data_IF_870623610662
#
_entry.id   IF_870623610662
#
_cell.length_a   1.000
_cell.length_b   1.000
_cell.length_c   1.000
_cell.angle_alpha   90.00
_cell.angle_beta   90.00
_cell.angle_gamma   90.00
#
_symmetry.space_group_name_H-M   'P 1'
#
loop_
_entity.id
_entity.type
_entity.pdbx_description
1 polymer ?
#
# COMPACT_ATOMS: atom_id res chain seq x y z
N UNK A 1 24.42 9.08 -20.94
CA UNK A 1 22.90 8.92 -20.74
C UNK A 1 22.08 8.48 -19.43
N UNK A 2 22.88 8.62 -18.77
CA UNK A 2 22.55 7.79 -16.75
C UNK A 2 21.78 8.97 -16.41
N UNK A 3 22.36 10.80 -16.45
CA UNK A 3 21.76 11.91 -15.74
C UNK A 3 20.86 12.22 -15.69
N UNK A 4 19.99 11.97 -16.42
CA UNK A 4 18.20 12.52 -17.19
C UNK A 4 16.93 11.78 -16.16
N UNK A 5 17.28 10.69 -15.60
CA UNK A 5 16.27 9.48 -15.26
C UNK A 5 15.83 10.20 -13.67
N UNK A 6 17.04 11.15 -13.04
CA UNK A 6 17.24 11.46 -11.56
C UNK A 6 16.67 12.54 -11.37
N UNK A 7 16.85 13.78 -12.66
CA UNK A 7 15.75 14.84 -12.75
C UNK A 7 14.41 14.48 -13.08
N UNK A 8 14.38 13.68 -13.57
CA UNK A 8 12.52 13.53 -13.86
C UNK A 8 11.49 12.80 -12.61
N UNK A 9 12.50 12.16 -12.04
CA UNK A 9 12.10 10.98 -10.58
C UNK A 9 12.05 12.24 -9.62
N UNK A 10 13.05 13.42 -9.67
CA UNK A 10 13.38 14.19 -8.75
C UNK A 10 11.80 15.70 -8.69
N UNK A 11 11.54 16.02 -10.25
CA UNK A 11 10.71 16.29 -10.86
C UNK A 11 8.73 15.84 -10.45
N UNK A 12 8.87 14.30 -10.91
CA UNK A 12 7.77 14.46 -10.56
C UNK A 12 7.52 14.21 -8.91
N UNK A 13 8.08 13.75 -7.98
CA UNK A 13 8.38 13.66 -6.51
C UNK A 13 7.87 14.82 -6.05
N UNK A 14 8.54 16.13 -6.66
CA UNK A 14 8.06 17.76 -6.41
C UNK A 14 6.65 17.80 -6.77
N UNK A 15 6.33 17.52 -7.68
CA UNK A 15 4.93 17.64 -8.18
C UNK A 15 3.62 16.71 -7.35
N UNK A 16 3.91 15.68 -6.68
CA UNK A 16 3.21 14.46 -6.21
C UNK A 16 2.94 15.07 -4.75
N UNK A 17 4.16 15.31 -3.94
CA UNK A 17 4.20 16.00 -2.53
C UNK A 17 4.24 17.52 -2.69
N UNK A 18 3.61 18.04 -1.64
CA UNK A 18 3.15 19.33 -1.41
C UNK A 18 4.30 19.24 0.34
N UNK A 19 4.01 21.03 0.14
CA UNK A 19 5.08 21.20 1.29
C UNK A 19 4.40 21.24 2.70
N UNK A 20 2.81 21.32 2.43
CA UNK A 20 2.12 20.51 3.58
C UNK A 20 1.57 19.51 4.21
N UNK A 21 2.57 18.86 3.09
CA UNK A 21 1.75 17.06 3.36
C UNK A 21 2.50 16.91 4.58
N UNK A 22 1.94 16.10 5.60
CA UNK A 22 2.59 15.18 6.71
C UNK A 22 3.24 14.29 6.25
N UNK A 23 4.24 13.73 7.35
CA UNK A 23 5.61 12.85 6.94
C UNK A 23 4.67 11.43 6.25
N UNK A 24 3.60 11.28 6.87
CA UNK A 24 2.86 10.29 7.31
C UNK A 24 2.49 10.15 5.73
N UNK A 25 1.64 11.66 5.33
CA UNK A 25 0.75 11.35 3.81
C UNK A 25 1.99 11.46 2.73
N UNK A 26 3.46 12.09 2.77
CA UNK A 26 4.42 11.93 1.69
C UNK A 26 4.39 10.56 1.57
N UNK A 27 4.77 9.73 2.48
CA UNK A 27 5.22 8.44 2.56
C UNK A 27 3.98 7.38 1.83
N UNK A 28 3.20 7.62 2.12
CA UNK A 28 1.80 7.52 1.42
C UNK A 28 1.36 7.17 0.10
N UNK A 29 1.92 8.87 0.00
CA UNK A 29 1.46 9.06 -1.62
C UNK A 29 2.68 8.10 -2.75
N UNK A 30 3.69 8.36 -1.89
CA UNK A 30 5.10 7.78 -2.34
C UNK A 30 5.06 6.18 -2.62
N UNK A 31 4.70 5.74 -1.77
CA UNK A 31 3.93 4.13 -1.83
C UNK A 31 3.26 3.76 -2.81
N UNK A 32 2.14 4.78 -3.03
CA UNK A 32 0.95 4.29 -3.76
C UNK A 32 1.50 3.96 -5.22
N UNK A 33 2.36 5.48 -5.96
CA UNK A 33 2.92 5.42 -7.46
C UNK A 33 3.60 4.45 -7.27
N UNK A 34 4.59 4.49 -6.13
CA UNK A 34 5.35 2.88 -6.64
C UNK A 34 4.56 1.76 -6.37
N UNK A 35 3.63 1.46 -6.41
CA UNK A 35 2.99 0.48 -6.56
C UNK A 35 2.19 0.42 -7.77
N UNK A 36 1.70 1.79 -8.12
CA UNK A 36 1.23 1.62 -9.35
C UNK A 36 1.94 1.56 -10.26
N UNK A 37 3.40 1.87 -10.35
CA UNK A 37 4.55 2.27 -10.99
C UNK A 37 4.62 0.21 -11.38
N UNK A 38 5.15 -0.36 -10.25
CA UNK A 38 5.36 -1.72 -9.99
C UNK A 38 4.17 -2.98 -10.65
N UNK A 39 3.04 -2.47 -10.38
CA UNK A 39 2.13 -2.97 -10.93
C UNK A 39 1.72 -3.04 -12.91
N UNK A 40 1.78 -1.79 -13.19
CA UNK A 40 1.99 -1.09 -14.57
C UNK A 40 3.38 -1.71 -14.93
N UNK A 41 4.45 -2.01 -14.50
CA UNK A 41 5.45 -2.36 -15.18
C UNK A 41 4.95 -4.37 -15.22
N UNK A 42 4.26 -4.78 -14.21
CA UNK A 42 4.30 -6.24 -14.29
C UNK A 42 3.17 -6.34 -15.34
N UNK A 43 2.11 -5.88 -15.49
CA UNK A 43 1.37 -5.87 -16.92
C UNK A 43 2.28 -5.97 -18.06
N UNK A 44 3.17 -4.99 -18.11
CA UNK A 44 3.79 -4.91 -18.98
C UNK A 44 4.74 -6.09 -19.82
N UNK A 45 5.45 -6.49 -18.68
CA UNK A 45 6.09 -7.98 -18.90
C UNK A 45 5.01 -8.87 -18.65
N UNK A 46 4.00 -8.93 -18.56
CA UNK A 46 3.52 -10.23 -18.60
C UNK A 46 3.02 -9.85 -20.27
N UNK A 47 2.61 -9.27 -20.55
CA UNK A 47 1.60 -9.06 -21.79
C UNK A 47 2.91 -9.25 -22.59
N UNK A 48 4.56 -8.72 -22.94
CA UNK A 48 5.36 -9.00 -23.20
C UNK A 48 6.11 -10.68 -23.59
N UNK A 49 5.79 -11.35 -22.30
CA UNK A 49 5.73 -12.64 -22.23
C UNK A 49 5.00 -13.58 -23.00
N UNK A 50 3.52 -13.02 -22.66
CA UNK A 50 2.38 -13.66 -23.93
C UNK A 50 2.86 -13.85 -25.11
N UNK A 51 3.14 -12.28 -25.56
CA UNK A 51 3.77 -12.03 -26.97
C UNK A 51 4.62 -13.41 -27.43
N UNK A 52 5.59 -12.98 -26.68
CA UNK A 52 7.25 -14.17 -26.70
C UNK A 52 6.80 -15.31 -27.19
N UNK A 53 5.73 -16.29 -26.13
CA UNK A 53 4.99 -17.58 -26.04
C UNK A 53 4.13 -17.32 -27.28
N UNK A 54 4.22 -16.58 -27.84
CA UNK A 54 2.89 -16.59 -29.14
C UNK A 54 1.13 -17.10 -28.56
N UNK A 55 1.38 -17.14 -27.68
CA UNK A 55 -0.15 -16.90 -26.85
C UNK A 55 -0.72 -16.39 -27.39
N UNK A 56 -1.91 -16.48 -28.24
CA UNK A 56 -3.24 -15.73 -28.14
C UNK A 56 -3.85 -15.25 -27.47
N UNK A 57 -3.78 -13.80 -26.62
CA UNK A 57 -4.01 -13.38 -25.34
C UNK A 57 -4.97 -12.45 -25.77
N UNK A 58 -6.12 -11.62 -25.40
CA UNK A 58 -6.57 -10.46 -25.63
C UNK A 58 -6.22 -9.55 -25.05
N UNK A 59 -4.52 -8.62 -25.60
CA UNK A 59 -4.63 -7.57 -24.57
C UNK A 59 -4.77 -6.84 -24.07
N UNK A 60 -6.57 -6.03 -24.59
CA UNK A 60 -7.16 -5.50 -24.29
C UNK A 60 -7.53 -5.55 -22.93
N UNK A 61 -7.43 -6.25 -21.71
CA UNK A 61 -7.36 -5.97 -20.75
C UNK A 61 -6.11 -5.51 -19.83
N UNK A 62 -5.00 -6.03 -19.85
CA UNK A 62 -3.77 -5.06 -19.57
C UNK A 62 -3.75 -3.64 -20.10
N UNK A 63 -3.85 -3.53 -21.63
CA UNK A 63 -4.20 -2.38 -21.77
C UNK A 63 -4.88 -1.03 -21.53
N UNK A 64 -6.37 -1.75 -21.51
CA UNK A 64 -7.28 -1.08 -20.98
C UNK A 64 -6.98 -0.98 -19.14
N UNK A 65 -6.30 -1.41 -18.36
CA UNK A 65 -5.43 -1.39 -16.86
C UNK A 65 -4.47 -0.09 -16.96
N UNK A 66 -3.12 -0.05 -18.28
CA UNK A 66 -2.54 0.86 -17.93
C UNK A 66 -3.11 1.98 -18.56
N UNK A 67 -3.74 2.28 -19.31
CA UNK A 67 -4.77 3.17 -20.07
C UNK A 67 -5.19 3.99 -18.73
N UNK A 68 -6.16 3.42 -18.07
CA UNK A 68 -6.89 3.77 -16.71
C UNK A 68 -6.20 4.51 -15.75
N UNK A 69 -4.75 3.36 -15.86
CA UNK A 69 -4.22 3.71 -14.52
C UNK A 69 -3.11 4.91 -14.89
N UNK A 70 -2.88 5.20 -15.84
CA UNK A 70 -1.51 6.46 -16.40
C UNK A 70 -2.50 7.77 -16.34
N UNK A 71 -4.09 7.36 -15.96
CA UNK A 71 -5.31 8.49 -17.06
C UNK A 71 -5.19 9.40 -15.07
N UNK A 72 -5.42 8.00 -14.49
CA UNK A 72 -5.68 8.44 -13.30
C UNK A 72 -4.50 8.88 -12.36
N UNK A 73 -3.39 8.38 -12.63
CA UNK A 73 -2.12 9.19 -12.62
C UNK A 73 -2.10 11.02 -12.72
N UNK A 74 -2.59 10.98 -14.32
CA UNK A 74 -2.33 12.47 -15.17
C UNK A 74 -3.29 12.71 -14.09
N UNK A 75 -4.56 12.68 -13.63
CA UNK A 75 -6.15 13.40 -13.53
C UNK A 75 -5.58 13.35 -11.77
N UNK A 76 -4.63 12.98 -11.03
CA UNK A 76 -3.87 13.07 -9.66
C UNK A 76 -3.53 14.59 -10.07
N UNK A 77 -2.73 14.32 -10.95
CA UNK A 77 -1.22 15.54 -11.05
C UNK A 77 -2.03 16.18 -11.33
N UNK A 78 -3.02 16.93 -11.55
CA UNK A 78 -4.02 17.65 -12.24
C UNK A 78 -4.93 18.14 -10.67
N UNK A 79 -5.23 17.46 -10.62
CA UNK A 79 -6.50 18.01 -9.59
C UNK A 79 -5.96 17.63 -7.96
N UNK A 80 -5.11 17.06 -7.79
CA UNK A 80 -4.55 16.90 -6.89
C UNK A 80 -5.23 16.42 -5.48
N UNK A 81 -6.21 15.54 -5.74
CA UNK A 81 -6.99 14.56 -5.26
C UNK A 81 -6.74 12.84 -5.03
N UNK A 82 -5.60 12.83 -4.36
CA UNK A 82 -5.37 11.90 -3.63
C UNK A 82 -6.14 10.39 -3.44
N UNK A 83 -7.54 11.07 -2.46
CA UNK A 83 -8.49 10.11 -2.26
C UNK A 83 -9.07 9.48 -3.52
N UNK A 84 -9.41 9.90 -4.55
CA UNK A 84 -9.57 9.40 -5.62
C UNK A 84 -8.85 8.52 -6.36
N UNK A 85 -7.46 8.75 -7.17
CA UNK A 85 -6.57 8.16 -7.26
C UNK A 85 -6.54 7.21 -6.62
N UNK A 86 -6.41 6.93 -5.29
CA UNK A 86 -6.52 5.94 -4.31
C UNK A 86 -7.49 4.88 -4.45
N UNK A 87 -8.79 5.46 -4.23
CA UNK A 87 -9.64 4.43 -4.77
C UNK A 87 -9.50 3.87 -6.11
N UNK A 88 -8.98 4.49 -7.02
CA UNK A 88 -9.93 3.47 -8.57
C UNK A 88 -7.94 3.27 -8.70
N UNK A 89 -7.03 3.21 -8.21
CA UNK A 89 -5.74 2.14 -8.44
C UNK A 89 -6.04 1.02 -7.47
N UNK A 90 -6.78 1.23 -6.41
CA UNK A 90 -7.58 -0.05 -5.38
C UNK A 90 -8.45 -0.96 -6.02
N UNK A 91 -9.05 -0.21 -6.42
CA UNK A 91 -10.29 -0.86 -7.63
C UNK A 91 -9.98 -1.73 -8.70
N UNK A 92 -8.99 -1.04 -9.81
CA UNK A 92 -8.20 -1.71 -10.61
C UNK A 92 -7.36 -2.85 -9.92
N UNK A 93 -6.74 -2.92 -8.92
CA UNK A 93 -6.11 -4.15 -8.49
C UNK A 93 -6.68 -5.47 -7.61
N UNK A 94 -7.76 -4.75 -7.56
CA UNK A 94 -8.96 -5.57 -6.97
C UNK A 94 -9.50 -6.29 -8.48
N UNK A 95 -10.78 -5.47 -9.14
CA UNK A 95 -11.17 -6.09 -10.37
C UNK A 95 -10.61 -6.52 -11.50
N UNK A 96 -9.72 -6.03 -11.66
CA UNK A 96 -8.61 -6.33 -12.97
C UNK A 96 -8.09 -7.78 -12.92
N UNK A 97 -7.83 -8.68 -11.89
CA UNK A 97 -7.18 -9.55 -12.24
C UNK A 97 -8.45 -10.47 -12.54
N UNK A 98 -9.94 -10.23 -11.73
CA UNK A 98 -10.76 -11.20 -11.33
C UNK A 98 -11.41 -11.23 -13.46
N UNK A 99 -11.61 -9.76 -14.37
CA UNK A 99 -11.66 -9.44 -15.55
C UNK A 99 -10.86 -10.38 -16.30
N UNK A 100 -9.62 -10.57 -15.91
CA UNK A 100 -8.57 -11.00 -16.58
C UNK A 100 -9.24 -12.59 -16.47
N UNK A 101 -9.07 -13.28 -15.57
CA UNK A 101 -9.27 -14.13 -15.08
C UNK A 101 -11.10 -14.60 -16.45
N UNK A 102 -11.67 -13.87 -15.97
CA UNK A 102 -12.67 -14.74 -17.16
C UNK A 102 -12.73 -14.44 -18.59
N UNK A 103 -11.79 -13.55 -18.87
CA UNK A 103 -11.83 -13.67 -20.50
C UNK A 103 -10.80 -14.63 -20.87
N UNK A 104 -10.00 -15.32 -19.88
CA UNK A 104 -8.92 -16.22 -20.00
C UNK A 104 -9.58 -17.75 -20.29
N UNK A 105 -10.43 -17.84 -19.16
CA UNK A 105 -11.92 -18.86 -18.75
C UNK A 105 -11.78 -19.45 -17.38
N UNK A 106 -11.01 -20.37 -17.17
CA UNK A 106 -11.07 -21.06 -15.86
C UNK A 106 -10.18 -20.56 -15.13
N UNK A 107 -9.74 -21.10 -13.83
CA UNK A 107 -8.79 -20.40 -12.99
C UNK A 107 -7.59 -21.84 -13.31
N UNK A 108 -7.50 -22.42 -13.62
CA UNK A 108 -6.71 -23.48 -13.99
C UNK A 108 -6.13 -22.81 -15.30
N UNK A 109 -6.50 -21.79 -16.41
CA UNK A 109 -6.14 -21.53 -17.65
C UNK A 109 -5.44 -20.48 -17.36
N UNK A 110 -6.02 -19.49 -16.86
CA UNK A 110 -5.78 -18.13 -16.15
C UNK A 110 -4.52 -18.45 -15.46
N UNK A 111 -3.97 -19.58 -15.30
CA UNK A 111 -2.82 -19.64 -14.37
C UNK A 111 -2.72 -18.47 -12.98
N UNK A 112 -4.48 -18.61 -12.27
CA UNK A 112 -3.91 -18.10 -11.09
C UNK A 112 -3.88 -16.27 -10.82
N UNK A 113 -4.22 -15.66 -12.23
CA UNK A 113 -3.84 -14.49 -12.44
C UNK A 113 -4.96 -13.60 -11.53
N UNK A 114 -5.85 -14.38 -10.75
CA UNK A 114 -7.04 -13.73 -9.84
C UNK A 114 -5.89 -13.19 -8.68
N UNK A 115 -4.86 -14.16 -8.03
CA UNK A 115 -4.40 -14.31 -6.84
C UNK A 115 -3.65 -12.79 -6.48
N UNK A 116 -3.44 -11.96 -7.67
CA UNK A 116 -3.03 -10.60 -8.06
C UNK A 116 -4.11 -9.49 -7.21
N UNK A 117 -5.34 -9.62 -7.13
CA UNK A 117 -6.51 -8.86 -6.77
C UNK A 117 -6.31 -8.96 -5.03
N UNK A 118 -5.28 -10.27 -3.98
CA UNK A 118 -4.89 -9.89 -3.15
C UNK A 118 -4.71 -9.17 -2.43
N UNK A 119 -3.97 -8.27 -3.73
CA UNK A 119 -2.86 -6.85 -3.36
C UNK A 119 -3.73 -5.54 -2.85
N UNK A 120 -4.90 -5.52 -3.37
CA UNK A 120 -5.95 -4.60 -3.26
C UNK A 120 -5.96 -4.68 -1.48
N UNK A 121 -6.44 -5.29 -1.34
CA UNK A 121 -7.18 -5.37 0.53
C UNK A 121 -5.80 -4.87 1.41
N UNK A 122 -4.74 -5.87 0.69
CA UNK A 122 -3.48 -6.22 1.48
C UNK A 122 -2.76 -4.55 1.55
N UNK A 123 -2.79 -3.65 0.64
CA UNK A 123 -2.58 -2.50 -0.15
C UNK A 123 -3.34 -1.67 0.80
N UNK A 124 -4.30 -2.03 0.86
CA UNK A 124 -5.41 -0.59 1.68
C UNK A 124 -5.14 -1.05 3.04
N UNK A 125 -5.27 -2.47 3.93
CA UNK A 125 -4.68 -2.56 5.29
C UNK A 125 -3.02 -2.16 5.63
N UNK A 126 -2.25 -1.83 4.88
CA UNK A 126 -0.68 -1.40 5.02
C UNK A 126 -1.09 0.30 4.91
N UNK A 127 -1.89 1.06 4.29
CA UNK A 127 -2.15 2.05 4.10
C UNK A 127 -3.17 3.17 4.51
N UNK A 128 -3.85 2.47 5.18
CA UNK A 128 -5.29 2.96 5.24
C UNK A 128 -5.68 2.10 7.06
N UNK A 129 -5.00 0.99 7.46
CA UNK A 129 -5.36 0.51 8.64
C UNK A 129 -6.91 -0.06 8.50
N UNK A 130 -7.06 -1.31 9.24
CA UNK A 130 -7.44 -2.50 9.02
C UNK A 130 -8.88 -2.27 8.79
N UNK A 131 -9.40 -1.04 9.45
CA UNK A 131 -10.91 -1.31 9.23
C UNK A 131 -11.13 -0.42 7.62
N UNK A 132 -10.59 0.43 7.25
CA UNK A 132 -10.60 0.65 5.89
C UNK A 132 -10.35 -0.25 4.84
N UNK A 133 -9.69 -1.57 5.19
CA UNK A 133 -9.17 -3.23 4.33
C UNK A 133 -10.44 -3.76 4.17
N UNK A 134 -11.35 -3.96 5.64
CA UNK A 134 -12.58 -5.19 5.34
C UNK A 134 -13.13 -4.84 4.33
N UNK A 135 -14.01 -3.77 3.84
CA UNK A 135 -14.88 -3.61 2.93
C UNK A 135 -14.09 -4.42 1.07
N UNK A 136 -12.73 -4.10 0.92
CA UNK A 136 -11.74 -4.64 0.26
C UNK A 136 -11.63 -6.24 0.23
N UNK A 137 -11.61 -6.77 1.59
CA UNK A 137 -11.08 -7.85 1.59
C UNK A 137 -12.35 -8.55 1.37
N UNK A 138 -13.70 -8.27 2.31
CA UNK A 138 -14.54 -8.75 1.62
C UNK A 138 -15.63 -8.93 0.77
N UNK A 139 -15.36 -7.43 -0.30
CA UNK A 139 -15.17 -7.47 -1.85
C UNK A 139 -14.54 -8.57 -2.44
N UNK A 140 -13.07 -9.02 -1.91
CA UNK A 140 -12.26 -10.08 -3.00
C UNK A 140 -12.76 -11.50 -1.80
N UNK A 141 -13.22 -11.61 -1.37
CA UNK A 141 -13.97 -13.30 -0.85
C UNK A 141 -15.63 -12.95 -2.09
N UNK A 142 -15.74 -12.28 -2.46
CA UNK A 142 -17.09 -12.39 -3.13
C UNK A 142 -17.12 -12.58 -4.45
N UNK A 143 -16.03 -11.60 -4.67
CA UNK A 143 -15.33 -11.93 -6.28
C UNK A 143 -14.64 -13.16 -6.63
N UNK A 144 -14.03 -13.74 -5.65
CA UNK A 144 -12.97 -15.09 -5.50
C UNK A 144 -14.28 -16.30 -5.08
N UNK A 145 -15.37 -16.03 -4.63
CA UNK A 145 -16.60 -17.13 -4.56
C UNK A 145 -17.30 -17.41 -6.19
N UNK A 146 -18.01 -15.83 -6.50
CA UNK A 146 -18.29 -15.76 -7.55
C UNK A 146 -17.71 -16.09 -8.81
N UNK A 147 -16.31 -16.03 -9.11
CA UNK A 147 -15.42 -16.39 -9.90
C UNK A 147 -15.17 -18.37 -9.38
N UNK A 148 -15.52 -19.27 -8.59
CA UNK A 148 -15.28 -20.39 -8.42
C UNK A 148 -16.84 -20.96 -8.79
N UNK A 149 -17.89 -20.11 -8.70
CA UNK A 149 -19.13 -20.54 -9.49
C UNK A 149 -19.59 -20.86 -10.67
N UNK A 150 -19.09 -19.26 -11.69
CA UNK A 150 -18.55 -19.30 -12.81
C UNK A 150 -17.89 -20.44 -13.40
N UNK A 151 -16.80 -20.95 -12.93
CA UNK A 151 -15.43 -22.00 -13.02
C UNK A 151 -16.37 -23.14 -13.27
N UNK A 152 -17.04 -23.24 -12.07
CA UNK A 152 -17.86 -24.48 -12.11
C UNK A 152 -19.05 -25.11 -13.00
N UNK A 153 -19.60 -24.04 -13.20
CA UNK A 153 -20.42 -23.72 -14.08
C UNK A 153 -20.15 -23.77 -15.88
N UNK A 154 -19.09 -23.14 -16.33
CA UNK A 154 -18.50 -22.55 -17.23
C UNK A 154 -17.75 -23.12 -18.13
N UNK A 155 -16.61 -23.45 -17.07
CA UNK A 155 -15.13 -23.95 -17.44
C UNK A 155 -15.75 -25.58 -17.96
N UNK A 156 -16.35 -26.06 -18.24
CA UNK A 156 -16.78 -27.24 -18.65
C UNK A 156 -16.41 -27.17 -20.82
N UNK A 157 -16.18 -25.77 -20.82
CA UNK A 157 -16.30 -25.35 -22.12
C UNK A 157 -14.94 -24.70 -22.95
N UNK A 158 -14.19 -24.30 -22.43
CA UNK A 158 -12.89 -23.55 -22.10
C UNK A 158 -11.74 -24.06 -22.15
N UNK A 159 -11.84 -25.66 -22.34
CA UNK A 159 -10.07 -26.04 -22.67
C UNK A 159 -9.27 -25.91 -24.09
N UNK A 160 -8.92 -24.55 -24.11
CA UNK A 160 -8.86 -24.32 -25.53
C UNK A 160 -7.07 -24.72 -25.29
N UNK A 161 -6.69 -25.57 -25.96
CA UNK A 161 -4.87 -25.96 -26.56
C UNK A 161 -3.86 -25.51 -26.15
N UNK A 162 -3.97 -24.76 -24.42
CA UNK A 162 -2.78 -24.60 -23.91
C UNK A 162 -2.27 -26.07 -23.15
N UNK A 163 -1.02 -26.20 -23.61
CA UNK A 163 -0.31 -26.63 -22.76
C UNK A 163 -0.28 -27.38 -21.48
N UNK A 164 -0.28 -27.67 -20.34
CA UNK A 164 -0.46 -27.81 -18.85
C UNK A 164 0.94 -27.59 -18.58
N UNK A 165 2.01 -27.69 -19.24
CA UNK A 165 3.63 -27.36 -18.66
C UNK A 165 3.79 -25.98 -18.53
N UNK A 166 2.81 -25.42 -19.88
CA UNK A 166 2.57 -23.62 -20.18
C UNK A 166 1.80 -23.57 -18.62
N UNK A 167 0.78 -23.55 -18.33
CA UNK A 167 0.07 -23.30 -17.36
C UNK A 167 0.59 -23.48 -15.91
N UNK A 168 1.41 -24.19 -16.25
CA UNK A 168 1.81 -24.50 -14.46
C UNK A 168 3.26 -23.79 -14.53
N UNK A 169 4.16 -23.50 -15.62
CA UNK A 169 4.93 -22.64 -15.13
C UNK A 169 4.28 -20.99 -15.01
N UNK A 170 3.31 -20.65 -15.97
CA UNK A 170 2.66 -19.51 -15.39
C UNK A 170 2.31 -19.41 -14.04
N UNK A 171 2.09 -20.42 -13.63
CA UNK A 171 1.20 -20.41 -12.52
C UNK A 171 2.23 -20.29 -11.08
N UNK A 172 3.01 -20.68 -11.77
CA UNK A 172 4.47 -21.04 -10.54
C UNK A 172 5.10 -19.36 -10.55
N UNK A 173 5.03 -18.86 -11.56
CA UNK A 173 5.49 -17.27 -11.92
C UNK A 173 4.54 -16.02 -11.39
N UNK A 174 3.38 -16.13 -11.68
CA UNK A 174 2.63 -15.55 -11.00
C UNK A 174 2.32 -15.69 -9.39
N UNK A 175 2.44 -17.08 -8.91
CA UNK A 175 2.78 -17.35 -7.50
C UNK A 175 3.53 -16.64 -6.63
N UNK A 176 4.95 -16.91 -7.67
CA UNK A 176 6.11 -16.48 -7.23
C UNK A 176 6.35 -14.83 -7.18
N UNK A 177 6.22 -14.02 -8.24
CA UNK A 177 6.11 -12.79 -8.32
C UNK A 177 4.82 -12.17 -7.41
N UNK A 178 3.83 -12.33 -7.20
CA UNK A 178 2.79 -11.85 -6.32
C UNK A 178 3.22 -11.96 -4.94
N UNK A 179 4.16 -12.84 -4.43
CA UNK A 179 4.21 -13.55 -3.04
C UNK A 179 5.91 -12.06 -2.64
N UNK A 180 6.32 -13.01 -3.93
CA UNK A 180 7.34 -11.51 -3.45
C UNK A 180 6.87 -9.96 -3.21
N UNK A 181 5.97 -9.70 -4.10
CA UNK A 181 5.66 -8.27 -3.85
C UNK A 181 4.67 -8.25 -2.67
N UNK A 182 4.02 -9.18 -2.29
CA UNK A 182 3.80 -9.36 -0.46
C UNK A 182 4.77 -9.20 0.71
N UNK A 183 5.71 -9.99 0.42
CA UNK A 183 6.80 -9.95 0.88
C UNK A 183 7.69 -8.63 1.27
N UNK A 184 7.82 -8.06 0.48
CA UNK A 184 8.59 -6.66 -0.25
C UNK A 184 7.36 -5.56 0.41
N UNK A 185 6.34 -5.57 0.36
CA UNK A 185 5.09 -4.89 0.97
C UNK A 185 5.36 -4.74 2.61
N UNK A 186 5.11 -5.67 3.62
CA UNK A 186 5.47 -6.32 4.64
C UNK A 186 6.43 -5.80 5.27
N UNK A 187 7.74 -6.50 4.51
CA UNK A 187 8.79 -6.34 5.04
C UNK A 187 9.33 -3.93 5.10
N UNK A 188 8.26 -3.94 4.19
CA UNK A 188 8.89 -2.42 3.87
C UNK A 188 7.62 -1.59 5.10
N UNK A 189 6.75 -2.06 5.34
CA UNK A 189 5.97 -1.65 6.18
C UNK A 189 6.54 -1.80 7.91
N UNK A 190 6.96 -3.36 8.16
CA UNK A 190 7.84 -3.60 9.21
C UNK A 190 8.81 -2.66 9.58
N UNK A 191 9.72 -2.17 8.65
CA UNK A 191 11.02 -1.50 9.42
C UNK A 191 10.67 -0.05 8.92
N UNK A 192 9.53 0.41 8.81
CA UNK A 192 9.10 2.04 8.84
C UNK A 192 8.47 2.15 10.23
N UNK A 193 7.47 1.14 10.26
CA UNK A 193 7.03 0.82 11.62
C UNK A 193 8.29 1.04 13.00
N UNK A 194 9.56 -0.05 12.99
CA UNK A 194 10.65 0.35 14.11
C UNK A 194 11.06 1.72 13.62
N UNK A 195 11.29 2.02 12.74
CA UNK A 195 11.82 3.38 12.76
C UNK A 195 11.07 4.32 13.51
N UNK A 196 9.33 3.94 13.28
CA UNK A 196 8.75 5.13 13.83
C UNK A 196 8.21 4.67 15.38
N UNK A 197 8.69 3.38 16.03
CA UNK A 197 8.87 3.40 17.69
C UNK A 197 10.26 3.77 17.96
N UNK A 198 11.32 3.65 17.23
CA UNK A 198 12.29 4.32 17.83
C UNK A 198 12.43 5.71 17.82
N UNK A 199 11.83 6.70 17.11
CA UNK A 199 11.64 7.86 17.32
C UNK A 199 10.86 8.25 18.56
N UNK A 200 9.41 7.67 18.25
CA UNK A 200 8.80 7.61 19.91
C UNK A 200 9.41 7.85 21.19
N UNK A 201 10.06 6.07 21.00
CA UNK A 201 11.07 5.90 21.87
C UNK A 201 12.18 6.74 22.91
N UNK A 202 12.82 7.43 21.77
CA UNK A 202 13.72 8.58 21.92
C UNK A 202 12.86 10.04 22.58
N UNK A 203 11.94 10.46 21.84
CA UNK A 203 11.01 11.71 22.42
C UNK A 203 10.99 11.17 23.86
N UNK A 204 10.21 9.96 23.96
CA UNK A 204 9.67 9.91 25.55
C UNK A 204 11.08 9.94 26.17
N UNK A 205 12.45 9.23 26.16
CA UNK A 205 13.35 9.81 27.17
C UNK A 205 14.10 10.79 27.05
N UNK A 206 13.91 11.80 25.90
CA UNK A 206 13.84 13.24 25.71
C UNK A 206 13.34 13.82 26.95
N UNK A 207 11.63 13.78 26.75
CA UNK A 207 10.60 14.01 27.47
C UNK A 207 11.08 14.22 29.08
N UNK A 208 11.18 12.32 29.38
CA UNK A 208 11.73 12.51 30.52
C UNK A 208 13.17 13.03 31.46
N UNK A 209 13.38 13.01 30.78
CA UNK A 209 15.06 13.77 30.97
C UNK A 209 14.41 15.60 31.35
N UNK A 210 13.69 16.29 30.51
CA UNK A 210 13.34 17.62 30.88
C UNK A 210 12.44 17.91 31.54
N UNK A 211 11.56 17.00 32.29
CA UNK A 211 10.99 16.82 33.29
C UNK A 211 11.49 16.61 35.09
N UNK A 212 12.77 15.50 34.68
CA UNK A 212 13.41 15.01 36.33
C UNK A 212 14.59 16.93 36.00
N UNK A 213 14.74 17.04 35.02
CA UNK A 213 15.52 18.51 35.49
C UNK A 213 14.69 19.54 35.54
N UNK A 214 13.79 19.85 35.31
CA UNK A 214 12.66 20.81 35.58
C UNK A 214 11.99 20.48 37.23
N UNK A 215 11.66 19.17 37.78
CA UNK A 215 12.07 18.62 39.06
C UNK A 215 13.50 18.73 39.67
N UNK A 216 14.38 18.79 39.09
CA UNK A 216 15.15 19.53 39.97
C UNK A 216 15.42 20.64 40.11
N UNK A 217 15.05 21.90 39.27
CA UNK A 217 15.04 22.93 39.40
C UNK A 217 14.20 23.10 40.40
N UNK A 218 12.75 22.98 39.99
CA UNK A 218 11.59 23.23 41.42
C UNK A 218 12.15 22.68 42.82
N UNK A 219 12.66 21.77 42.90
CA UNK A 219 13.23 21.38 44.51
C UNK A 219 14.79 22.01 45.01
N UNK A 220 15.08 22.92 44.02
CA UNK A 220 16.57 23.52 44.63
C UNK A 220 16.06 25.26 44.83
N UNK A 221 14.50 25.61 44.55
CA UNK A 221 14.39 26.77 44.92
C UNK A 221 12.86 26.65 45.76
N UNK A 222 12.18 25.76 46.10
CA UNK A 222 11.39 25.53 46.62
C UNK A 222 11.61 23.90 47.97
N UNK A 223 11.29 24.49 49.32
CA UNK A 223 11.27 23.83 50.34
C UNK A 223 10.54 21.88 49.59
N UNK A 224 10.88 20.77 50.09
CA UNK A 224 10.51 19.84 49.76
C UNK A 224 8.96 19.42 49.99
N UNK A 225 8.12 20.48 50.67
CA UNK A 225 6.75 19.92 51.43
C UNK A 225 5.83 20.69 50.40
N UNK A 226 6.58 22.16 49.75
CA UNK A 226 6.13 22.89 49.14
C UNK A 226 5.89 22.69 47.93
N UNK A 227 6.98 21.93 47.64
CA UNK A 227 7.44 21.35 45.63
C UNK A 227 6.25 20.46 46.05
N UNK A 228 6.05 19.34 46.42
CA UNK A 228 5.16 17.84 46.74
C UNK A 228 3.63 18.13 46.52
N UNK A 229 3.11 19.49 47.42
CA UNK A 229 1.54 20.12 47.37
C UNK A 229 1.51 20.88 46.05
N UNK A 230 2.66 21.79 45.64
CA UNK A 230 2.07 22.16 44.46
C UNK A 230 2.10 21.32 43.00
N UNK A 231 2.32 20.00 43.45
CA UNK A 231 2.61 18.89 42.41
C UNK A 231 1.10 18.43 42.00
N UNK A 232 0.56 18.01 43.56
CA UNK A 232 -0.51 17.30 43.73
C UNK A 232 -1.82 18.31 43.40
N UNK A 233 -1.58 19.21 44.05
CA UNK A 233 -2.81 20.25 44.09
C UNK A 233 -2.53 21.71 43.25
N UNK A 234 -2.64 21.81 42.09
CA UNK A 234 -3.00 22.98 41.15
C UNK A 234 -3.47 24.16 41.68
N UNK A 235 -3.57 24.30 43.00
CA UNK A 235 -3.98 25.15 43.92
C UNK A 235 -2.86 26.48 44.44
N UNK A 236 -3.24 27.66 44.28
CA UNK A 236 -2.47 28.72 44.49
C UNK A 236 -2.29 28.37 46.27
N UNK A 237 -1.13 28.14 46.65
CA UNK A 237 -0.53 28.14 48.48
C UNK A 237 -0.19 29.10 48.16
N UNK A 238 -0.96 30.21 49.28
CA UNK A 238 -0.54 31.10 50.14
C UNK A 238 -0.13 31.47 51.46
N UNK A 239 0.88 30.21 52.21
CA UNK A 239 1.38 30.42 53.56
C UNK A 239 1.66 32.13 54.00
N UNK A 240 1.05 32.59 54.73
CA UNK A 240 1.47 33.80 55.95
C UNK A 240 2.68 33.40 56.55
N UNK A 241 3.49 33.74 56.32
CA UNK A 241 5.06 34.03 57.31
C UNK A 241 4.26 34.82 58.43
N UNK A 242 4.34 34.21 59.77
CA UNK A 242 4.06 35.18 60.69
C UNK A 242 5.45 35.43 61.40
#
# INVERSE_FOLDING_TARGET
MAGDAGGWLRGLRQRVITDQDSEQDRLHKTLAIFACGLMGFGAMLWLAIYQLMGIRFSATVPLTYLAVSAGSLAFYLWNRNFDLFRFVQTSLFLFVPFIMQWSIGSYVSSSGVMLWALLAPVGVMIFQGPRQSLPWFFAYIVMTAVSGFFDFYLGEGTQQGVNMQTIAVFFAMNFAAMSTIVYLLISYFVRQRDKLQERVDAQHRLLKQEQEKSERLLLNILPGPIAHRLKEQQITIAEGVA
#
